data_IF_156729132368
#
_entry.id   IF_156729132368
#
_cell.length_a   1.000
_cell.length_b   1.000
_cell.length_c   1.000
_cell.angle_alpha   90.00
_cell.angle_beta   90.00
_cell.angle_gamma   90.00
#
_symmetry.space_group_name_H-M   'P 1'
#
loop_
_entity.id
_entity.type
_entity.pdbx_description
1 polymer ?
#
# COMPACT_ATOMS: atom_id res chain seq x y z
N UNK A 1 -21.83 -2.91 -34.65
CA UNK A 1 -21.18 -2.23 -33.23
C UNK A 1 -21.86 -1.62 -32.72
N UNK A 2 -22.56 -2.23 -31.41
CA UNK A 2 -23.50 -1.69 -30.53
C UNK A 2 -22.54 -1.06 -29.82
N UNK A 3 -22.31 0.25 -29.15
CA UNK A 3 -21.64 0.65 -28.01
C UNK A 3 -21.75 -0.01 -26.51
N UNK A 4 -20.45 -0.48 -26.05
CA UNK A 4 -20.78 -1.28 -25.08
C UNK A 4 -20.85 -0.43 -23.89
N UNK A 5 -21.61 -0.65 -23.47
CA UNK A 5 -21.96 0.19 -22.02
C UNK A 5 -20.81 0.03 -21.04
N UNK A 6 -20.32 1.22 -20.67
CA UNK A 6 -19.54 1.50 -19.45
C UNK A 6 -19.57 0.61 -18.40
N UNK A 7 -20.69 0.53 -17.81
CA UNK A 7 -20.67 -0.50 -16.90
C UNK A 7 -20.98 -1.67 -16.95
N UNK A 8 -20.96 -2.38 -18.51
CA UNK A 8 -20.88 -3.59 -18.88
C UNK A 8 -19.29 -3.91 -19.43
N UNK A 9 -18.96 -3.13 -19.57
CA UNK A 9 -17.16 -3.27 -20.06
C UNK A 9 -16.63 -3.28 -18.32
N UNK A 10 -17.03 -2.71 -17.86
CA UNK A 10 -16.58 -3.03 -16.32
C UNK A 10 -16.86 -4.09 -15.72
N UNK A 11 -18.23 -4.81 -15.84
CA UNK A 11 -18.26 -6.33 -15.45
C UNK A 11 -17.60 -6.84 -16.25
N UNK A 12 -17.60 -6.58 -17.31
CA UNK A 12 -16.82 -7.93 -18.21
C UNK A 12 -15.36 -7.89 -17.87
N UNK A 13 -14.32 -6.66 -17.50
CA UNK A 13 -12.98 -6.48 -16.98
C UNK A 13 -12.84 -7.21 -15.44
N UNK A 14 -14.32 -7.22 -14.56
CA UNK A 14 -14.33 -7.59 -12.98
C UNK A 14 -14.93 -9.33 -13.55
N UNK A 15 -15.28 -9.73 -14.47
CA UNK A 15 -15.23 -10.95 -14.15
C UNK A 15 -14.20 -11.65 -15.38
N UNK A 16 -13.12 -12.15 -14.50
CA UNK A 16 -12.31 -13.29 -15.12
C UNK A 16 -12.41 -14.38 -16.39
N UNK A 17 -12.74 -13.63 -17.90
CA UNK A 17 -12.77 -14.37 -18.96
C UNK A 17 -12.32 -15.94 -18.52
N UNK A 18 -13.14 -16.78 -19.01
CA UNK A 18 -12.84 -18.61 -18.77
C UNK A 18 -11.61 -18.78 -19.21
N UNK A 19 -12.03 -18.12 -20.57
CA UNK A 19 -10.59 -18.50 -21.63
C UNK A 19 -9.41 -18.28 -21.70
N UNK A 20 -9.37 -17.42 -20.20
CA UNK A 20 -7.75 -17.05 -19.64
C UNK A 20 -7.68 -18.01 -18.23
N UNK A 21 -8.28 -18.81 -17.78
CA UNK A 21 -7.17 -19.41 -16.73
C UNK A 21 -6.89 -20.24 -16.98
N UNK A 22 -6.74 -20.97 -18.29
CA UNK A 22 -5.57 -22.32 -18.54
C UNK A 22 -4.74 -21.26 -19.47
N UNK A 23 -4.32 -20.19 -19.76
CA UNK A 23 -3.70 -19.45 -20.74
C UNK A 23 -2.51 -19.25 -19.84
N UNK A 24 -1.03 -19.94 -19.77
CA UNK A 24 0.29 -19.81 -19.01
C UNK A 24 1.15 -18.92 -20.08
N UNK A 25 1.45 -17.76 -19.13
CA UNK A 25 2.94 -17.22 -19.85
C UNK A 25 3.88 -17.06 -18.81
N UNK A 26 5.37 -17.64 -19.38
CA UNK A 26 6.48 -18.20 -18.69
C UNK A 26 5.97 -19.12 -17.79
N UNK A 27 5.20 -20.09 -17.67
CA UNK A 27 4.65 -21.19 -17.27
C UNK A 27 3.87 -21.01 -15.67
N UNK A 28 3.68 -19.68 -15.83
CA UNK A 28 2.74 -19.19 -14.38
C UNK A 28 1.26 -18.83 -15.21
N UNK A 29 0.20 -18.77 -14.72
CA UNK A 29 -0.75 -18.29 -14.94
C UNK A 29 -1.16 -16.89 -15.24
N UNK A 30 -2.00 -16.31 -16.42
CA UNK A 30 -1.90 -14.83 -17.25
C UNK A 30 -2.66 -14.22 -16.03
N UNK A 31 -3.03 -14.78 -14.79
CA UNK A 31 -4.08 -14.25 -13.75
C UNK A 31 -3.51 -13.32 -12.80
N UNK A 32 -1.92 -14.88 -12.37
CA UNK A 32 -0.99 -13.99 -11.91
C UNK A 32 -0.32 -13.23 -12.03
N UNK A 33 0.17 -12.17 -13.50
CA UNK A 33 1.04 -12.00 -13.94
C UNK A 33 -0.22 -10.10 -13.54
N UNK A 34 -1.31 -10.30 -13.82
CA UNK A 34 -2.58 -9.42 -13.70
C UNK A 34 -2.62 -9.06 -12.43
N UNK A 35 -2.31 -9.67 -11.77
CA UNK A 35 -2.42 -9.27 -10.22
C UNK A 35 -1.18 -8.52 -9.92
N UNK A 36 -0.15 -9.43 -10.50
CA UNK A 36 1.42 -8.45 -9.98
C UNK A 36 1.30 -7.06 -10.58
N UNK A 37 1.02 -6.90 -11.89
CA UNK A 37 0.80 -5.93 -12.37
C UNK A 37 -0.22 -4.51 -11.79
N UNK A 38 -1.23 -4.72 -11.23
CA UNK A 38 -1.95 -4.05 -10.17
C UNK A 38 -1.04 -3.75 -9.10
N UNK A 39 -0.59 -4.92 -8.21
CA UNK A 39 0.57 -4.29 -7.56
C UNK A 39 1.71 -3.30 -7.46
N UNK A 40 2.10 -3.41 -8.87
CA UNK A 40 3.01 -2.89 -9.30
C UNK A 40 2.60 -0.98 -9.84
N UNK A 41 1.55 -1.16 -10.37
CA UNK A 41 0.69 0.17 -10.85
C UNK A 41 0.42 0.61 -9.11
N UNK A 42 -0.26 0.36 -8.57
CA UNK A 42 -0.23 1.02 -7.11
C UNK A 42 0.50 1.48 -6.35
N UNK A 43 1.44 0.76 -6.07
CA UNK A 43 3.03 1.14 -6.03
C UNK A 43 3.89 2.32 -6.16
N UNK A 44 3.55 2.09 -7.08
CA UNK A 44 4.01 3.32 -8.55
C UNK A 44 3.07 4.70 -8.19
N UNK A 45 1.93 4.34 -8.34
CA UNK A 45 1.18 5.51 -7.95
C UNK A 45 1.08 5.90 -6.38
N UNK A 46 1.73 5.39 -5.76
CA UNK A 46 1.83 5.72 -4.03
C UNK A 46 2.57 6.84 -4.26
N UNK A 47 4.45 6.32 -4.96
CA UNK A 47 5.42 7.02 -4.85
C UNK A 47 4.73 8.42 -6.02
N UNK A 48 3.99 8.56 -6.51
CA UNK A 48 3.80 9.29 -7.23
C UNK A 48 2.80 10.48 -6.50
N UNK A 49 2.32 10.20 -5.47
CA UNK A 49 1.20 11.08 -4.58
C UNK A 49 2.46 11.61 -3.42
N UNK A 50 3.44 10.76 -3.06
CA UNK A 50 4.40 11.43 -2.39
C UNK A 50 4.94 12.26 -2.88
N UNK A 51 5.14 12.60 -4.63
CA UNK A 51 5.92 13.01 -5.53
C UNK A 51 4.98 14.70 -4.80
N UNK A 52 3.51 14.32 -5.34
CA UNK A 52 2.94 15.35 -5.86
C UNK A 52 2.57 16.27 -4.13
N UNK A 53 2.52 15.58 -3.24
CA UNK A 53 2.40 15.91 -2.39
C UNK A 53 4.11 17.04 -1.75
N UNK A 54 4.96 16.18 -1.82
CA UNK A 54 6.37 16.97 -2.04
C UNK A 54 7.12 16.78 -0.59
N UNK A 55 8.49 16.96 -0.91
CA UNK A 55 9.64 16.51 0.48
C UNK A 55 9.43 17.98 1.60
N UNK A 56 9.06 19.09 1.05
CA UNK A 56 8.59 20.21 1.66
C UNK A 56 7.08 20.06 2.89
N UNK A 57 6.21 19.36 2.22
CA UNK A 57 5.02 19.66 3.12
C UNK A 57 5.32 18.40 3.93
N UNK A 58 5.83 17.15 3.29
CA UNK A 58 6.19 16.13 4.46
C UNK A 58 7.33 16.50 6.02
N UNK A 59 8.19 17.55 5.35
CA UNK A 59 9.18 18.43 6.66
C UNK A 59 8.21 19.07 7.26
N UNK A 60 7.33 19.39 7.21
CA UNK A 60 6.89 20.66 8.07
C UNK A 60 5.94 19.49 8.62
N UNK A 61 4.83 18.80 8.07
CA UNK A 61 4.44 17.48 8.81
C UNK A 61 5.00 16.71 9.76
N UNK A 62 6.24 15.99 9.70
CA UNK A 62 7.66 15.79 10.25
C UNK A 62 7.94 16.37 11.53
N UNK A 63 8.41 17.51 11.45
CA UNK A 63 8.98 17.99 12.24
C UNK A 63 8.16 18.36 13.79
N UNK A 64 6.93 18.62 14.07
CA UNK A 64 6.29 18.31 14.56
C UNK A 64 6.15 16.97 15.74
N UNK A 65 6.36 15.98 15.02
CA UNK A 65 6.19 14.61 16.00
C UNK A 65 7.41 14.26 16.75
N UNK A 66 8.93 14.99 16.45
CA UNK A 66 10.26 14.69 17.68
C UNK A 66 9.67 15.26 18.40
N UNK A 67 9.31 16.40 18.95
CA UNK A 67 9.49 16.89 20.53
C UNK A 67 8.09 16.09 21.18
N UNK A 68 6.60 15.67 20.11
CA UNK A 68 5.63 15.49 20.82
C UNK A 68 6.24 14.28 21.28
N UNK A 69 6.71 12.86 20.48
CA UNK A 69 6.96 11.92 20.58
C UNK A 69 8.04 11.62 21.60
N UNK A 70 9.44 12.88 21.65
CA UNK A 70 10.12 12.66 23.31
C UNK A 70 9.21 13.02 24.32
N UNK A 71 8.46 14.23 24.08
CA UNK A 71 7.79 14.01 25.27
C UNK A 71 6.81 13.04 25.81
N UNK A 72 6.62 11.85 24.55
CA UNK A 72 5.24 11.13 25.21
C UNK A 72 6.46 9.76 25.40
N UNK A 73 7.61 9.71 24.96
CA UNK A 73 8.36 8.61 25.69
C UNK A 73 8.71 9.31 26.89
N UNK A 74 8.80 9.88 27.31
CA UNK A 74 9.10 10.97 28.69
C UNK A 74 8.32 10.58 29.45
N UNK A 75 6.85 10.84 29.15
CA UNK A 75 5.50 10.14 29.90
C UNK A 75 5.98 8.86 30.34
N UNK A 76 5.76 8.23 28.96
CA UNK A 76 5.72 6.86 28.85
C UNK A 76 6.66 6.09 30.13
N UNK A 77 7.86 6.48 30.17
CA UNK A 77 8.85 6.47 31.18
C UNK A 77 8.66 7.74 32.41
N UNK A 78 7.85 8.33 32.64
CA UNK A 78 7.38 8.61 33.97
C UNK A 78 5.98 8.63 34.04
N UNK A 79 5.93 7.56 34.87
CA UNK A 79 4.57 7.11 35.17
C UNK A 79 3.74 7.73 36.09
N UNK A 80 3.00 9.15 36.02
CA UNK A 80 2.60 9.89 36.54
C UNK A 80 2.49 11.24 35.23
N UNK A 81 0.97 10.95 34.34
CA UNK A 81 0.66 12.10 33.80
C UNK A 81 -1.04 12.04 34.09
N UNK A 82 -1.61 13.37 34.49
CA UNK A 82 -2.94 13.70 34.83
C UNK A 82 -3.14 13.92 33.27
N UNK A 83 -4.70 13.91 33.54
CA UNK A 83 -5.52 13.82 31.60
C UNK A 83 -5.82 15.16 30.91
N UNK A 84 -5.02 16.21 31.39
CA UNK A 84 -5.63 17.75 31.07
C UNK A 84 -4.71 18.30 30.09
N UNK A 85 -3.68 18.32 29.55
CA UNK A 85 -2.69 18.45 28.66
C UNK A 85 -2.56 17.53 27.09
N UNK A 86 -3.78 17.72 26.23
CA UNK A 86 -3.50 17.60 24.63
C UNK A 86 -3.48 18.59 24.24
N UNK A 87 -2.06 18.65 23.45
CA UNK A 87 -2.02 20.23 22.58
C UNK A 87 -2.91 20.26 20.92
N UNK A 88 -3.65 21.01 21.36
CA UNK A 88 -4.35 21.37 19.65
C UNK A 88 -3.53 21.26 18.31
N UNK A 89 -2.44 20.97 18.49
CA UNK A 89 -1.01 21.01 16.78
C UNK A 89 -0.99 19.66 16.34
N UNK A 90 -1.84 18.74 17.19
CA UNK A 90 -1.85 17.13 16.32
C UNK A 90 -2.51 16.55 14.95
N UNK A 91 -3.19 17.36 14.50
CA UNK A 91 -4.15 17.30 13.35
C UNK A 91 -3.56 16.79 11.91
N UNK A 92 -2.24 17.84 12.08
CA UNK A 92 -1.62 16.55 10.42
C UNK A 92 -0.92 15.31 10.72
N UNK A 93 -0.47 15.47 11.47
CA UNK A 93 0.05 13.46 11.90
C UNK A 93 -1.21 12.48 12.04
N UNK A 94 -1.71 12.97 13.08
CA UNK A 94 -3.26 11.97 12.98
C UNK A 94 -3.57 11.65 11.50
N UNK A 95 -3.63 12.55 10.59
CA UNK A 95 -4.44 12.53 8.96
C UNK A 95 -3.54 11.67 8.48
N UNK A 96 -1.83 11.87 8.40
CA UNK A 96 -1.46 11.20 7.72
C UNK A 96 -1.00 9.86 8.08
N UNK A 97 -0.53 9.76 9.35
CA UNK A 97 -0.76 8.18 9.60
C UNK A 97 -2.25 7.28 9.93
N UNK A 98 -2.90 8.22 9.98
CA UNK A 98 -4.52 7.49 9.77
C UNK A 98 -4.76 6.80 7.86
N UNK A 99 -3.96 8.18 7.30
CA UNK A 99 -3.67 7.34 5.68
C UNK A 99 -3.20 6.19 5.30
N UNK A 100 -1.90 6.46 6.19
CA UNK A 100 -0.84 5.02 5.55
C UNK A 100 -1.41 3.63 6.38
N UNK A 101 -1.95 4.14 7.75
CA UNK A 101 -2.89 2.93 8.26
C UNK A 101 -4.21 2.57 7.32
N UNK A 102 -5.02 3.05 6.54
CA UNK A 102 -5.84 2.96 6.03
C UNK A 102 -5.45 2.37 4.96
N UNK A 103 -4.56 2.70 4.25
CA UNK A 103 -3.80 2.77 2.88
C UNK A 103 -3.41 0.98 3.39
N UNK A 104 -2.44 0.76 3.70
CA UNK A 104 -2.08 -0.53 4.54
C UNK A 104 -3.61 -1.51 4.98
N UNK A 105 -4.44 -1.28 5.09
CA UNK A 105 -5.73 -1.74 5.62
C UNK A 105 -6.42 -2.36 4.34
N UNK A 106 -6.69 -1.50 3.13
CA UNK A 106 -6.79 -1.66 1.86
C UNK A 106 -6.10 -2.91 1.30
N UNK A 107 -4.68 -2.32 1.32
CA UNK A 107 -4.03 -3.32 0.89
C UNK A 107 -4.28 -4.87 1.20
N UNK A 108 -4.36 -5.02 2.71
CA UNK A 108 -4.59 -6.32 2.99
C UNK A 108 -5.98 -6.83 2.62
N UNK A 109 -6.97 -6.06 2.44
CA UNK A 109 -8.19 -6.43 2.49
C UNK A 109 -8.50 -7.10 0.62
N UNK A 110 -7.69 -6.27 -0.16
CA UNK A 110 -7.51 -6.43 -1.60
C UNK A 110 -6.93 -7.72 -1.57
N UNK A 111 -5.31 -7.80 -0.99
CA UNK A 111 -4.86 -9.30 -0.39
C UNK A 111 -5.68 -10.20 -0.19
N UNK A 112 -6.44 -10.12 0.99
CA UNK A 112 -7.78 -11.46 1.52
C UNK A 112 -8.28 -11.66 0.20
N UNK A 113 -8.95 -11.05 -0.47
CA UNK A 113 -10.08 -11.08 -1.35
C UNK A 113 -9.06 -11.81 -2.70
N UNK A 114 -8.25 -11.49 -2.62
CA UNK A 114 -7.64 -12.17 -4.12
C UNK A 114 -7.03 -13.75 -3.54
N UNK A 115 -6.65 -14.07 -2.07
CA UNK A 115 -6.35 -15.58 -1.80
C UNK A 115 -7.77 -15.66 -1.38
N UNK A 116 -9.11 -15.31 -0.99
CA UNK A 116 -10.44 -16.07 -1.13
C UNK A 116 -10.79 -16.27 -2.96
N UNK A 117 -10.11 -15.80 -3.61
CA UNK A 117 -11.23 -15.99 -4.77
C UNK A 117 -9.92 -16.81 -5.61
N UNK A 118 -8.40 -17.14 -4.82
CA UNK A 118 -7.55 -18.47 -5.33
C UNK A 118 -8.32 -19.81 -5.83
N UNK A 119 -8.39 -20.42 -6.72
CA UNK A 119 -9.15 -21.47 -7.14
C UNK A 119 -8.23 -22.55 -6.44
N UNK A 120 -6.80 -22.20 -6.11
CA UNK A 120 -5.92 -23.71 -5.88
C UNK A 120 -6.36 -23.53 -4.21
N UNK A 121 -6.06 -22.42 -3.84
CA UNK A 121 -6.50 -22.00 -2.36
C UNK A 121 -7.94 -22.44 -1.75
N UNK A 122 -8.70 -22.48 -2.60
CA UNK A 122 -10.46 -23.24 -2.21
C UNK A 122 -10.55 -24.56 -1.92
N UNK A 123 -9.48 -25.32 -2.71
CA UNK A 123 -9.68 -26.73 -1.86
C UNK A 123 -8.66 -26.99 -1.05
N UNK A 124 -8.16 -26.35 -0.04
CA UNK A 124 -7.35 -26.12 0.84
C UNK A 124 -7.57 -25.53 1.74
N UNK A 125 -8.63 -25.25 2.71
CA UNK A 125 -9.52 -23.66 3.36
C UNK A 125 -8.15 -23.44 4.72
N UNK A 126 -7.77 -24.49 5.43
CA UNK A 126 -6.77 -24.55 6.25
C UNK A 126 -5.51 -23.58 5.89
N UNK A 127 -4.99 -24.23 3.98
CA UNK A 127 -4.02 -23.22 4.21
C UNK A 127 -4.52 -21.66 3.91
N UNK A 128 -5.77 -21.70 3.68
CA UNK A 128 -6.27 -19.94 3.38
C UNK A 128 -6.31 -19.02 5.19
N UNK A 129 -6.76 -20.12 5.57
CA UNK A 129 -6.75 -19.45 7.19
C UNK A 129 -5.76 -19.32 7.83
N UNK A 130 -4.20 -20.37 6.99
CA UNK A 130 -2.77 -20.16 8.13
C UNK A 130 -2.36 -18.33 7.20
N UNK A 131 -2.44 -18.47 5.99
CA UNK A 131 -2.11 -17.40 4.95
C UNK A 131 -2.83 -15.87 5.72
N UNK A 132 -4.27 -15.97 5.97
CA UNK A 132 -4.70 -14.77 6.92
C UNK A 132 -4.34 -14.65 7.89
N UNK A 133 -4.14 -15.92 9.01
CA UNK A 133 -3.29 -15.58 10.15
C UNK A 133 -1.82 -15.05 10.38
N UNK A 134 -1.59 -15.18 9.08
CA UNK A 134 0.28 -14.75 9.06
C UNK A 134 0.56 -13.53 8.49
N UNK A 135 -0.23 -13.18 7.79
CA UNK A 135 -0.67 -11.78 6.70
C UNK A 135 -0.86 -10.61 8.03
N UNK A 136 -2.29 -10.89 8.06
CA UNK A 136 -2.93 -10.10 9.67
C UNK A 136 -1.29 -9.34 10.90
N UNK A 137 -0.45 -9.85 11.27
CA UNK A 137 0.37 -9.60 12.34
C UNK A 137 1.79 -9.14 11.28
N UNK A 138 1.84 -9.52 9.75
CA UNK A 138 2.71 -8.87 9.00
C UNK A 138 2.37 -7.61 8.65
N UNK A 139 1.06 -7.49 8.38
CA UNK A 139 0.34 -5.96 8.26
C UNK A 139 0.91 -5.30 9.30
N UNK A 140 0.39 -5.34 9.97
CA UNK A 140 -0.11 -4.99 11.60
C UNK A 140 1.98 -4.32 11.60
N UNK A 141 2.24 -5.27 11.87
CA UNK A 141 3.98 -4.85 12.00
C UNK A 141 4.74 -3.47 11.07
N UNK A 142 4.06 -4.06 9.80
CA UNK A 142 4.91 -3.51 8.36
C UNK A 142 4.26 -1.67 8.77
N UNK A 143 2.79 -1.54 9.16
CA UNK A 143 2.06 -0.30 9.38
C UNK A 143 2.91 0.26 10.77
N UNK A 144 3.01 -0.43 11.69
CA UNK A 144 3.93 0.10 13.33
C UNK A 144 5.26 0.50 12.36
N UNK A 145 6.06 -0.75 11.61
CA UNK A 145 7.27 -0.01 11.34
C UNK A 145 7.69 1.30 10.19
N UNK A 146 6.08 1.29 9.17
CA UNK A 146 6.29 2.46 8.91
C UNK A 146 5.87 3.94 9.50
N UNK A 147 5.06 3.50 10.66
CA UNK A 147 4.75 4.44 11.36
C UNK A 147 5.98 5.22 12.42
N UNK A 148 6.97 4.13 12.91
CA UNK A 148 7.90 4.63 13.91
C UNK A 148 9.14 4.67 12.98
N UNK A 149 9.40 3.84 12.16
CA UNK A 149 10.73 4.25 10.89
C UNK A 149 10.02 4.87 9.65
N UNK A 150 8.83 5.35 9.59
CA UNK A 150 8.81 6.31 8.24
C UNK A 150 9.13 7.81 8.37
N UNK A 151 9.08 8.28 8.92
CA UNK A 151 9.53 9.33 9.20
C UNK A 151 10.59 10.07 9.42
N UNK A 152 11.79 9.45 10.18
CA UNK A 152 13.66 9.22 9.66
C UNK A 152 14.13 8.81 8.32
N UNK A 153 13.22 7.61 7.82
CA UNK A 153 13.97 7.02 6.21
C UNK A 153 13.26 8.17 5.28
N UNK A 154 12.35 8.78 5.44
CA UNK A 154 11.94 9.60 4.80
C UNK A 154 12.89 11.03 4.68
N UNK A 155 12.66 11.30 6.04
CA UNK A 155 13.60 12.24 5.85
C UNK A 155 15.35 11.88 5.36
N UNK A 156 15.90 10.79 5.59
CA UNK A 156 16.91 10.67 5.23
C UNK A 156 17.15 10.22 3.63
N UNK A 157 15.77 9.57 3.49
CA UNK A 157 15.27 9.71 1.71
C UNK A 157 15.51 10.64 0.59
N UNK A 158 14.62 11.86 1.32
CA UNK A 158 15.15 13.32 0.79
C UNK A 158 16.34 14.15 0.72
N UNK A 159 16.80 13.46 1.51
CA UNK A 159 18.73 13.88 1.54
C UNK A 159 19.38 13.40 0.23
N UNK A 160 19.03 12.36 -0.05
CA UNK A 160 19.52 11.80 -1.18
C UNK A 160 19.10 11.95 -3.03
N UNK A 161 19.09 13.20 -3.59
CA UNK A 161 18.32 13.87 -4.57
C UNK A 161 18.43 12.76 -5.97
N UNK A 162 19.83 11.85 -6.06
CA UNK A 162 19.92 10.65 -6.69
C UNK A 162 18.73 9.72 -6.38
N UNK A 163 18.49 9.08 -4.96
CA UNK A 163 17.92 7.93 -4.42
C UNK A 163 16.50 8.23 -4.84
N UNK A 164 15.65 9.65 -4.71
CA UNK A 164 14.34 9.93 -5.50
C UNK A 164 14.37 9.73 -6.61
N UNK A 165 15.08 10.70 -7.37
CA UNK A 165 14.72 10.28 -9.34
C UNK A 165 14.88 8.87 -9.43
N UNK A 166 15.94 8.26 -8.64
CA UNK A 166 15.80 6.38 -8.96
C UNK A 166 14.45 5.98 -8.55
N UNK A 167 14.18 6.68 -7.72
CA UNK A 167 12.95 6.01 -7.34
C UNK A 167 11.46 6.39 -8.19
N UNK A 168 11.72 7.45 -8.25
CA UNK A 168 10.40 7.92 -9.55
C UNK A 168 10.90 7.29 -10.86
N UNK A 169 12.44 7.03 -11.50
CA UNK A 169 12.12 6.24 -12.42
C UNK A 169 12.13 5.00 -12.43
N UNK A 170 12.19 4.30 -11.54
CA UNK A 170 11.81 2.81 -11.24
C UNK A 170 10.70 2.50 -10.98
N UNK A 171 9.59 3.42 -10.25
CA UNK A 171 8.01 3.65 -10.33
C UNK A 171 7.23 4.49 -11.55
N UNK A 172 7.78 4.72 -12.38
CA UNK A 172 7.53 5.20 -13.87
C UNK A 172 8.10 3.40 -14.26
N UNK A 173 8.78 2.96 -14.46
CA UNK A 173 8.78 1.62 -15.09
C UNK A 173 8.18 0.83 -14.64
N UNK A 174 8.17 0.37 -13.21
CA UNK A 174 7.10 -0.06 -12.86
C UNK A 174 5.53 -0.21 -13.13
N UNK A 175 4.99 1.32 -13.02
CA UNK A 175 3.78 1.73 -13.45
C UNK A 175 3.31 1.11 -15.03
N UNK A 176 4.34 1.43 -16.00
CA UNK A 176 4.32 1.00 -17.42
C UNK A 176 4.35 -0.07 -17.87
N UNK A 177 5.28 -1.20 -16.85
CA UNK A 177 4.69 -2.51 -16.64
C UNK A 177 4.00 -3.33 -16.14
N UNK A 178 3.48 -2.43 -15.38
CA UNK A 178 2.31 -3.33 -14.00
C UNK A 178 0.82 -2.75 -15.02
N UNK A 179 0.79 -1.83 -16.19
CA UNK A 179 -0.05 -1.65 -17.03
C UNK A 179 -0.63 -2.70 -17.98
N UNK A 180 0.88 -2.91 -18.72
CA UNK A 180 1.29 -3.92 -19.47
C UNK A 180 0.56 -5.06 -19.13
N UNK A 181 0.76 -6.21 -17.95
CA UNK A 181 0.60 -7.02 -17.26
C UNK A 181 -0.72 -7.35 -17.02
N UNK A 182 -1.56 -6.01 -16.52
CA UNK A 182 -2.83 -5.79 -16.44
C UNK A 182 -3.30 -6.05 -17.80
N UNK A 183 -2.97 -5.06 -18.46
CA UNK A 183 -3.61 -5.15 -19.86
C UNK A 183 -3.74 -6.39 -20.64
N UNK A 184 -2.82 -7.77 -20.18
CA UNK A 184 -2.59 -8.60 -20.99
C UNK A 184 -3.16 -9.43 -20.15
N UNK A 185 -4.08 -9.44 -18.91
CA UNK A 185 -4.81 -10.27 -18.11
C UNK A 185 -6.44 -9.71 -18.36
N UNK A 186 -6.72 -8.58 -19.08
CA UNK A 186 -7.80 -8.46 -18.99
C UNK A 186 -8.74 -8.51 -20.42
#
# INVERSE_FOLDING_TARGET
>A
MTAVDLVEAWRQWGAENPALKDMRLWGTQILWWGRIGKIAMFASGLVLLVDIVGPERMRRVAERPRESARRLMARFFRQDTSEADLPEGSSGYGRFAGFVIALSVVAVLLLAVSVIQDPVLQESPGLQVLLIVLFLPAVYFTGVLVFVAGPPAVEWLFEHERLVQAIRIVSFVLFLGGFHFDLLAS
#
